data_IF_374872106100
#
_entry.id   IF_374872106100
#
_cell.length_a   1.000
_cell.length_b   1.000
_cell.length_c   1.000
_cell.angle_alpha   90.00
_cell.angle_beta   90.00
_cell.angle_gamma   90.00
#
_symmetry.space_group_name_H-M   'P 1'
#
loop_
_entity.id
_entity.type
_entity.pdbx_description
1 polymer ?
#
# COMPACT_ATOMS: atom_id res chain seq x y z
N UNK A 1 -14.01 -30.58 27.29
CA UNK A 1 -14.74 -30.14 26.15
C UNK A 1 -16.20 -30.17 25.76
N UNK A 2 -17.17 -29.21 25.95
CA UNK A 2 -18.76 -29.65 25.58
C UNK A 2 -18.63 -29.28 24.42
N UNK A 3 -19.58 -30.13 24.15
CA UNK A 3 -20.20 -29.68 21.97
C UNK A 3 -20.43 -28.10 21.93
N UNK A 4 -20.66 -27.43 22.82
CA UNK A 4 -21.25 -26.32 22.66
C UNK A 4 -19.79 -25.31 22.75
N UNK A 5 -18.99 -25.85 23.64
CA UNK A 5 -17.40 -24.89 23.93
C UNK A 5 -16.39 -25.56 22.30
N UNK A 6 -17.07 -26.71 21.62
CA UNK A 6 -16.36 -26.82 19.72
C UNK A 6 -16.87 -25.88 18.82
N UNK A 7 -18.63 -25.99 19.02
CA UNK A 7 -19.32 -24.65 17.93
C UNK A 7 -18.97 -23.56 18.01
N UNK A 8 -18.37 -22.92 19.02
CA UNK A 8 -17.83 -21.67 19.35
C UNK A 8 -16.60 -21.77 19.42
N UNK A 9 -15.47 -22.32 19.64
CA UNK A 9 -14.61 -22.41 18.94
C UNK A 9 -13.99 -22.74 17.69
N UNK A 10 -15.06 -23.68 16.92
CA UNK A 10 -14.84 -23.40 15.31
C UNK A 10 -15.68 -22.01 14.45
N UNK A 11 -16.45 -21.66 15.61
CA UNK A 11 -17.20 -20.25 14.72
C UNK A 11 -16.12 -19.09 14.70
N UNK A 12 -15.32 -18.94 16.36
CA UNK A 12 -14.11 -18.01 16.26
C UNK A 12 -13.62 -18.24 15.01
N UNK A 13 -12.98 -19.92 14.81
CA UNK A 13 -11.68 -19.84 13.74
C UNK A 13 -11.98 -19.56 12.54
N UNK A 14 -13.72 -19.81 12.40
CA UNK A 14 -13.80 -19.02 10.49
C UNK A 14 -14.02 -17.79 10.46
N UNK A 15 -13.92 -16.93 11.96
CA UNK A 15 -14.23 -15.52 11.94
C UNK A 15 -13.00 -15.03 11.82
N UNK A 16 -12.01 -15.59 12.12
CA UNK A 16 -10.45 -15.38 12.15
C UNK A 16 -10.18 -15.59 10.60
N UNK A 17 -10.59 -16.96 10.21
CA UNK A 17 -10.09 -17.36 9.12
C UNK A 17 -10.22 -15.72 8.00
N UNK A 18 -11.63 -15.66 7.77
CA UNK A 18 -12.21 -14.45 7.28
C UNK A 18 -11.27 -13.17 7.17
N UNK A 19 -11.31 -12.64 8.82
CA UNK A 19 -10.68 -11.53 9.12
C UNK A 19 -8.91 -11.50 8.14
N UNK A 20 -8.43 -12.77 8.39
CA UNK A 20 -6.96 -13.26 8.04
C UNK A 20 -7.25 -12.88 6.29
N UNK A 21 -8.10 -13.61 5.61
CA UNK A 21 -7.87 -13.37 4.57
C UNK A 21 -8.02 -11.82 3.94
N UNK A 22 -9.28 -11.16 4.61
CA UNK A 22 -9.27 -9.78 4.20
C UNK A 22 -8.48 -8.92 4.46
N UNK A 23 -7.38 -8.99 5.74
CA UNK A 23 -6.06 -8.40 5.33
C UNK A 23 -5.46 -8.86 4.56
N UNK A 24 -5.13 -10.04 4.13
CA UNK A 24 -4.07 -10.50 2.71
C UNK A 24 -4.86 -9.57 1.68
N UNK A 25 -5.73 -9.66 1.20
CA UNK A 25 -6.40 -9.03 0.26
C UNK A 25 -5.91 -7.61 0.52
N UNK A 26 -6.42 -6.86 1.14
CA UNK A 26 -6.21 -5.41 1.55
C UNK A 26 -4.23 -5.09 1.15
N UNK A 27 -3.74 -6.30 1.82
CA UNK A 27 -2.23 -5.84 1.71
C UNK A 27 -1.74 -5.89 -0.09
N UNK A 28 -2.79 -7.12 -0.70
CA UNK A 28 -2.24 -7.29 -1.87
C UNK A 28 -2.89 -6.40 -2.76
N UNK A 29 -3.73 -5.61 -2.33
CA UNK A 29 -4.21 -4.87 -3.57
C UNK A 29 -3.45 -3.17 -3.25
N UNK A 30 -2.82 -3.14 -1.84
CA UNK A 30 -2.21 -1.93 -1.84
C UNK A 30 -0.58 -2.01 -2.22
N UNK A 31 -0.29 -3.15 -1.74
CA UNK A 31 1.08 -3.23 -3.08
C UNK A 31 1.22 -3.45 -4.45
N UNK A 32 -0.31 -4.03 -5.23
CA UNK A 32 -0.53 -4.05 -6.30
C UNK A 32 -0.38 -1.86 -7.55
N UNK A 33 -0.94 -1.56 -6.26
CA UNK A 33 -1.33 0.04 -6.52
C UNK A 33 0.28 0.83 -6.17
N UNK A 34 0.54 0.70 -5.16
CA UNK A 34 2.47 0.95 -5.26
C UNK A 34 3.00 0.83 -6.56
N UNK A 35 3.09 -0.58 -7.32
CA UNK A 35 3.91 -1.18 -7.70
C UNK A 35 3.46 -0.12 -9.27
N UNK A 36 2.26 0.09 -9.43
CA UNK A 36 1.53 0.74 -10.79
C UNK A 36 2.25 2.16 -10.38
N UNK A 37 1.80 2.75 -9.50
CA UNK A 37 2.40 3.92 -9.40
C UNK A 37 3.78 4.58 -9.30
N UNK A 38 4.63 3.40 -9.13
CA UNK A 38 5.93 3.66 -9.39
C UNK A 38 6.36 3.26 -10.64
N UNK A 39 5.73 2.55 -11.32
CA UNK A 39 5.81 1.67 -12.97
C UNK A 39 5.64 3.77 -13.88
N UNK A 40 4.60 4.25 -13.38
CA UNK A 40 3.87 5.34 -13.66
C UNK A 40 5.14 6.31 -13.43
N UNK A 41 5.89 6.43 -12.09
CA UNK A 41 6.42 7.70 -11.29
C UNK A 41 7.55 7.33 -12.78
N UNK A 42 8.34 5.97 -12.76
CA UNK A 42 9.43 6.16 -13.00
C UNK A 42 9.40 6.32 -14.80
N UNK A 43 8.46 5.62 -15.31
CA UNK A 43 8.12 6.17 -17.00
C UNK A 43 8.05 7.93 -17.37
N UNK A 44 7.29 8.66 -16.57
CA UNK A 44 7.65 10.23 -16.70
C UNK A 44 8.61 10.73 -16.18
N UNK A 45 9.22 10.18 -15.50
CA UNK A 45 10.32 10.68 -14.85
C UNK A 45 11.39 9.88 -14.30
N UNK A 46 12.04 9.45 -15.80
CA UNK A 46 13.62 8.37 -15.33
C UNK A 46 14.79 8.23 -14.81
N UNK A 47 14.22 9.72 -14.40
CA UNK A 47 16.12 10.14 -13.17
C UNK A 47 15.34 9.57 -11.89
N UNK A 48 14.08 8.98 -11.42
CA UNK A 48 13.73 8.38 -10.54
C UNK A 48 13.95 6.71 -10.17
N UNK A 49 14.66 6.38 -11.16
CA UNK A 49 15.24 5.17 -11.16
C UNK A 49 16.20 5.30 -10.28
N UNK A 50 17.56 5.82 -11.00
CA UNK A 50 18.74 5.73 -10.19
C UNK A 50 18.64 6.72 -8.42
N UNK A 51 17.32 7.50 -8.49
CA UNK A 51 17.77 8.18 -6.89
C UNK A 51 17.48 7.47 -5.81
N UNK A 52 18.21 7.37 -4.73
CA UNK A 52 17.92 7.20 -3.79
C UNK A 52 16.33 7.29 -2.79
N UNK A 53 15.86 6.81 -2.04
CA UNK A 53 14.35 7.48 -1.50
C UNK A 53 14.18 8.98 -1.14
N UNK A 54 15.34 9.01 0.05
CA UNK A 54 15.44 10.26 0.18
C UNK A 54 15.39 11.09 -0.80
N UNK A 55 16.29 11.74 -1.43
CA UNK A 55 16.65 12.54 -2.61
C UNK A 55 15.56 12.35 -3.84
N UNK A 56 15.02 11.12 -4.04
CA UNK A 56 13.53 11.41 -4.61
C UNK A 56 12.29 11.90 -3.98
N UNK A 57 12.50 11.91 -2.58
CA UNK A 57 11.56 12.67 -1.96
C UNK A 57 11.55 14.01 -2.07
N UNK A 58 12.59 14.57 -1.54
CA UNK A 58 12.93 15.73 -1.80
C UNK A 58 12.78 16.51 -3.09
N UNK A 59 13.28 15.70 -4.46
CA UNK A 59 12.82 16.22 -5.45
C UNK A 59 11.07 16.18 -5.86
N UNK A 60 10.52 15.29 -5.38
CA UNK A 60 9.41 15.17 -5.58
C UNK A 60 8.95 16.70 -4.99
N UNK A 61 9.00 16.84 -3.77
CA UNK A 61 8.76 18.06 -2.40
C UNK A 61 9.40 19.69 -3.13
N UNK A 62 10.06 19.73 -4.20
CA UNK A 62 10.52 20.64 -4.61
C UNK A 62 9.87 20.87 -5.75
N UNK A 63 9.68 19.58 -6.55
CA UNK A 63 9.07 19.94 -8.29
C UNK A 63 7.08 20.28 -8.03
N UNK A 64 6.84 19.91 -6.66
CA UNK A 64 5.12 20.13 -7.05
C UNK A 64 5.38 21.17 -5.72
N UNK A 65 6.00 21.55 -5.02
CA UNK A 65 5.85 22.85 -4.14
C UNK A 65 6.20 23.97 -5.43
N UNK A 66 7.17 23.98 -6.10
CA UNK A 66 7.74 24.85 -7.47
C UNK A 66 6.22 25.13 -8.22
N UNK A 67 5.54 24.13 -8.68
CA UNK A 67 4.18 24.25 -9.68
C UNK A 67 3.33 25.49 -8.86
N UNK A 68 3.31 24.98 -7.09
CA UNK A 68 2.46 25.93 -6.76
C UNK A 68 2.79 27.42 -6.42
N UNK A 69 3.73 28.11 -6.63
CA UNK A 69 4.50 29.34 -6.69
C UNK A 69 4.22 30.02 -8.39
N UNK A 70 4.03 29.23 -8.88
CA UNK A 70 3.91 29.65 -10.71
C UNK A 70 2.42 30.12 -10.90
N UNK A 71 1.71 29.10 -10.12
CA UNK A 71 -0.05 29.40 -10.42
C UNK A 71 -0.24 30.69 -9.96
N UNK A 72 0.26 31.86 -9.41
CA UNK A 72 -0.36 33.26 -8.53
C UNK A 72 0.39 34.26 -9.05
#
# INVERSE_FOLDING_TARGET
>A
MTEDEKKLLQAKHRQEAVEARNRQKERKQRTRRLIQQGAILENVFPEAQIMDLDNLKMELERRLSAEVTEKH
#
